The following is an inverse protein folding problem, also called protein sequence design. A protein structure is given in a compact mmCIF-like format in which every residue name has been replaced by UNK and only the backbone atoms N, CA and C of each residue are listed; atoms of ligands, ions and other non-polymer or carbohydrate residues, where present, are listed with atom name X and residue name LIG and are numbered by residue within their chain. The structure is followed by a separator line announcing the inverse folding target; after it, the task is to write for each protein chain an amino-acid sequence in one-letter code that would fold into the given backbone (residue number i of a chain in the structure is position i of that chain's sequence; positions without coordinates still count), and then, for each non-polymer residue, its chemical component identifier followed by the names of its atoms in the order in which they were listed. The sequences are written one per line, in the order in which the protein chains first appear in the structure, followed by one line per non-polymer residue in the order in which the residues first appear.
data_IF_631877518487
#
_entry.id   IF_631877518487
#
_cell.length_a   1.000
_cell.length_b   1.000
_cell.length_c   1.000
_cell.angle_alpha   90.00
_cell.angle_beta   90.00
_cell.angle_gamma   90.00
#
_symmetry.space_group_name_H-M   'P 1'
#
loop_
_entity.id
_entity.type
_entity.pdbx_description
1 polymer ?
#
# COMPACT_ATOMS: atom_id res chain seq x y z
N UNK A 1 0.10 20.14 6.93
CA UNK A 1 -1.36 19.24 7.69
C UNK A 1 -2.52 20.01 6.68
N UNK A 2 -2.12 21.52 6.21
CA UNK A 2 -3.17 22.10 5.14
C UNK A 2 -3.51 21.24 3.73
N UNK A 3 -2.81 20.86 3.47
CA UNK A 3 -3.12 19.94 2.19
C UNK A 3 -4.20 19.14 1.69
N UNK A 4 -4.22 18.15 2.77
CA UNK A 4 -5.24 17.00 2.70
C UNK A 4 -6.90 17.14 2.93
N UNK A 5 -6.82 18.60 4.04
CA UNK A 5 -7.82 19.09 4.57
C UNK A 5 -8.73 20.40 3.15
N UNK A 6 -7.55 21.04 2.36
CA UNK A 6 -7.82 21.73 1.58
C UNK A 6 -8.20 20.65 0.39
N UNK A 7 -7.67 19.76 -0.05
CA UNK A 7 -7.87 18.75 -1.17
C UNK A 7 -9.50 18.44 -0.88
N UNK A 8 -9.84 17.98 0.77
CA UNK A 8 -11.30 17.66 0.56
C UNK A 8 -11.87 18.71 0.66
N UNK A 9 -11.96 20.14 0.68
CA UNK A 9 -13.15 21.10 0.74
C UNK A 9 -13.06 21.17 -0.53
N UNK A 10 -11.72 21.16 -1.94
CA UNK A 10 -12.17 21.39 -3.23
C UNK A 10 -12.90 20.21 -3.73
N UNK A 11 -13.05 19.18 -3.45
CA UNK A 11 -13.84 18.40 -3.64
C UNK A 11 -15.31 18.33 -2.93
N UNK A 12 -15.35 19.45 -2.50
CA UNK A 12 -17.06 19.48 -2.33
C UNK A 12 -17.26 19.59 -0.60
N UNK A 13 -15.99 18.61 0.15
CA UNK A 13 -16.24 18.51 1.34
C UNK A 13 -16.83 20.13 2.44
N UNK A 14 -17.58 19.78 3.60
CA UNK A 14 -17.34 20.82 4.25
C UNK A 14 -16.67 20.90 5.97
N UNK A 15 -15.88 21.55 6.24
CA UNK A 15 -15.70 21.88 7.74
C UNK A 15 -16.59 21.54 8.23
N UNK A 16 -17.16 20.82 9.24
CA UNK A 16 -18.35 21.16 10.54
C UNK A 16 -17.49 21.72 11.80
N UNK A 17 -16.31 21.15 12.16
CA UNK A 17 -15.81 22.12 13.15
C UNK A 17 -13.91 21.60 13.28
N UNK A 18 -13.88 22.29 14.12
CA UNK A 18 -11.84 22.02 14.11
C UNK A 18 -12.39 22.19 15.68
N UNK A 19 -11.34 21.06 16.25
CA UNK A 19 -11.11 20.59 17.78
C UNK A 19 -9.92 21.04 18.20
N UNK A 20 -8.82 20.58 17.66
CA UNK A 20 -7.42 21.72 17.98
C UNK A 20 -6.40 20.56 16.59
N UNK A 21 -5.76 21.34 16.84
CA UNK A 21 -4.49 21.18 15.84
C UNK A 21 -3.30 21.93 15.75
N UNK A 22 -2.31 21.47 15.42
CA UNK A 22 -0.70 21.47 15.17
C UNK A 22 -0.32 22.25 13.98
N UNK A 23 0.14 24.09 13.75
CA UNK A 23 0.31 24.73 12.77
C UNK A 23 1.81 24.47 12.61
N UNK A 24 2.41 24.61 11.54
CA UNK A 24 3.83 24.74 11.24
C UNK A 24 3.70 25.66 9.83
N UNK A 25 4.22 26.98 11.13
CA UNK A 25 3.81 28.83 10.84
C UNK A 25 5.04 28.96 9.49
N UNK A 26 6.12 28.36 9.50
CA UNK A 26 7.39 28.54 8.78
C UNK A 26 7.38 27.67 8.05
N UNK A 27 8.00 27.33 6.55
CA UNK A 27 8.72 26.53 5.88
C UNK A 27 10.65 26.91 6.51
N UNK A 28 11.47 25.17 6.63
CA UNK A 28 12.44 25.53 6.58
C UNK A 28 13.06 26.14 5.29
N UNK A 29 14.56 27.17 5.88
CA UNK A 29 14.85 27.81 5.23
C UNK A 29 15.53 27.13 3.84
N UNK A 30 16.19 25.95 4.24
CA UNK A 30 16.76 25.11 3.06
C UNK A 30 16.24 23.31 3.31
N UNK A 31 15.56 23.02 1.94
CA UNK A 31 15.09 21.97 2.78
C UNK A 31 15.80 20.66 2.69
N UNK A 32 15.78 19.51 4.18
CA UNK A 32 16.26 19.22 4.52
C UNK A 32 17.17 17.75 3.50
N UNK A 33 16.39 17.47 2.68
CA UNK A 33 16.89 16.37 2.25
C UNK A 33 17.07 16.53 0.87
N UNK A 34 17.02 17.68 -0.09
CA UNK A 34 16.84 18.20 -1.35
C UNK A 34 18.43 17.35 -1.90
N UNK A 35 19.77 18.00 -1.29
CA UNK A 35 20.98 17.36 -1.71
C UNK A 35 20.87 15.94 -1.58
N UNK A 36 20.49 14.90 -0.83
CA UNK A 36 20.54 14.19 -0.20
C UNK A 36 19.71 13.50 -1.73
N UNK A 37 18.97 13.69 -2.20
CA UNK A 37 17.64 13.07 -3.57
C UNK A 37 18.14 13.05 -4.42
N UNK A 38 18.97 14.47 -4.69
CA UNK A 38 19.87 15.04 -5.86
C UNK A 38 21.23 13.65 -6.19
N UNK A 39 22.06 13.81 -5.16
CA UNK A 39 22.87 12.64 -5.06
C UNK A 39 22.47 11.37 -5.37
N UNK A 40 21.35 10.83 -4.79
CA UNK A 40 20.71 9.69 -5.35
C UNK A 40 20.37 8.93 -6.62
N UNK A 41 19.43 10.31 -6.65
CA UNK A 41 19.08 10.35 -8.42
C UNK A 41 20.02 10.75 -9.48
N UNK A 42 21.20 11.44 -9.00
CA UNK A 42 22.04 11.35 -10.12
C UNK A 42 23.07 9.97 -10.48
N UNK A 43 22.98 9.40 -9.24
CA UNK A 43 24.05 7.80 -9.11
C UNK A 43 23.04 7.04 -9.89
N UNK A 44 21.80 7.38 -9.05
CA UNK A 44 20.58 5.89 -9.99
C UNK A 44 20.77 6.29 -11.57
N UNK A 45 20.91 7.46 -11.81
CA UNK A 45 20.56 8.11 -13.57
C UNK A 45 22.07 7.32 -14.06
N UNK A 46 23.45 7.41 -13.45
CA UNK A 46 24.73 7.27 -13.96
C UNK A 46 25.08 5.44 -13.82
N UNK A 47 24.28 4.74 -12.62
CA UNK A 47 24.04 3.40 -12.85
C UNK A 47 23.32 2.48 -13.77
N UNK A 48 21.85 3.60 -14.44
CA UNK A 48 21.31 3.32 -15.37
C UNK A 48 22.24 3.08 -16.45
N UNK A 49 22.81 3.99 -17.59
CA UNK A 49 24.05 4.67 -18.07
C UNK A 49 24.72 3.51 -18.49
N UNK A 50 25.17 3.04 -16.93
CA UNK A 50 26.28 1.70 -17.07
C UNK A 50 25.78 0.59 -16.80
N UNK A 51 24.59 0.18 -17.20
CA UNK A 51 23.80 -1.06 -17.24
C UNK A 51 24.09 -1.66 -15.17
N UNK A 52 24.54 -1.01 -14.64
CA UNK A 52 24.42 -1.29 -13.23
C UNK A 52 23.29 -1.62 -12.59
N UNK A 53 22.14 -2.81 -12.72
CA UNK A 53 21.28 -3.14 -12.09
C UNK A 53 21.56 -3.08 -10.91
N UNK A 54 21.98 -3.44 -10.31
CA UNK A 54 22.22 -3.22 -8.50
C UNK A 54 22.30 -2.15 -8.13
N UNK A 55 23.15 -1.34 -8.40
CA UNK A 55 23.55 -0.12 -8.12
C UNK A 55 22.58 1.03 -8.30
N UNK A 56 21.85 0.90 -9.58
CA UNK A 56 20.19 1.57 -9.71
C UNK A 56 19.10 1.29 -8.54
N UNK A 57 18.92 -0.15 -8.82
CA UNK A 57 18.15 -0.54 -7.68
C UNK A 57 18.50 0.10 -5.90
N UNK A 58 19.78 -0.20 -5.48
CA UNK A 58 20.07 0.21 -4.63
C UNK A 58 19.71 1.76 -4.34
N UNK A 59 20.25 2.39 -4.91
CA UNK A 59 19.93 4.05 -5.26
C UNK A 59 18.06 4.12 -5.16
N UNK A 60 17.07 3.69 -5.78
CA UNK A 60 15.93 3.33 -5.50
C UNK A 60 15.36 3.08 -4.61
N UNK A 61 16.18 2.06 -3.65
CA UNK A 61 15.76 1.35 -2.04
C UNK A 61 16.31 2.53 -1.09
N UNK A 62 17.20 2.99 -1.23
CA UNK A 62 17.58 4.28 -0.29
C UNK A 62 16.90 5.63 -0.37
N UNK A 63 16.50 6.09 -1.48
CA UNK A 63 15.59 7.27 -1.77
C UNK A 63 14.01 7.05 -1.19
N UNK A 64 13.66 5.96 -1.32
CA UNK A 64 11.91 5.35 -1.00
C UNK A 64 12.60 4.92 0.58
N UNK A 65 12.88 4.76 0.77
CA UNK A 65 13.26 4.34 2.53
C UNK A 65 13.43 5.57 3.34
N UNK A 66 13.94 6.71 2.46
CA UNK A 66 14.31 8.11 3.53
C UNK A 66 12.62 8.13 4.10
N UNK A 67 11.70 8.71 2.95
CA UNK A 67 10.32 9.10 4.08
C UNK A 67 9.59 7.63 5.06
N UNK A 68 9.67 6.95 4.50
CA UNK A 68 9.23 5.49 5.17
C UNK A 68 10.18 5.28 6.76
N UNK A 69 11.20 5.81 6.80
CA UNK A 69 12.21 5.93 8.10
C UNK A 69 11.38 6.99 9.01
N UNK A 70 11.20 8.15 8.43
CA UNK A 70 10.33 9.33 9.27
C UNK A 70 9.24 9.27 9.78
N UNK A 71 8.34 8.40 9.48
CA UNK A 71 7.35 7.73 9.85
C UNK A 71 7.39 6.05 10.58
N UNK A 72 8.46 5.71 11.02
CA UNK A 72 8.71 4.11 11.09
C UNK A 72 8.35 4.60 12.90
N UNK A 73 7.26 3.74 12.95
CA UNK A 73 7.13 3.41 14.49
C UNK A 73 8.16 3.22 15.12
N UNK A 74 8.02 3.59 16.46
CA UNK A 74 8.67 3.12 17.83
C UNK A 74 8.76 1.75 18.34
N UNK A 75 9.43 1.18 18.18
CA UNK A 75 9.94 -0.31 18.67
C UNK A 75 9.92 -0.24 20.32
N UNK A 76 9.01 -0.71 21.09
CA UNK A 76 8.96 -0.62 22.29
C UNK A 76 9.19 -2.35 22.73
N UNK A 77 9.53 -2.86 21.85
CA UNK A 77 9.54 -4.66 22.15
C UNK A 77 11.12 -4.75 21.68
N UNK A 78 11.67 -5.85 22.92
CA UNK A 78 13.09 -6.51 21.85
C UNK A 78 12.55 -7.74 21.97
N UNK A 79 13.37 -8.44 21.03
CA UNK A 79 13.23 -9.85 21.14
C UNK A 79 14.21 -10.87 21.33
N UNK A 80 14.26 -11.25 22.57
CA UNK A 80 15.69 -12.27 22.66
C UNK A 80 15.57 -14.09 22.06
N UNK A 81 16.60 -14.57 22.71
CA UNK A 81 16.63 -16.12 22.48
C UNK A 81 17.33 -16.70 23.36
N UNK A 82 16.37 -16.73 24.78
CA UNK A 82 16.40 -17.33 25.54
C UNK A 82 16.34 -19.22 26.08
N UNK A 83 17.38 -19.68 26.59
CA UNK A 83 16.42 -20.91 27.30
C UNK A 83 15.57 -21.08 28.63
N UNK A 84 15.04 -22.44 28.28
CA UNK A 84 13.74 -22.27 29.44
C UNK A 84 14.58 -21.84 30.82
N UNK A 85 15.83 -22.34 31.06
CA UNK A 85 15.66 -21.55 32.64
C UNK A 85 15.80 -19.98 32.56
N UNK A 86 16.05 -19.12 31.56
CA UNK A 86 16.27 -17.87 31.73
C UNK A 86 15.18 -17.57 31.24
N UNK A 87 14.01 -17.91 30.78
CA UNK A 87 12.91 -17.87 30.24
C UNK A 87 12.15 -17.75 31.67
N UNK A 88 11.86 -18.77 32.71
CA UNK A 88 11.53 -19.00 33.52
C UNK A 88 11.89 -17.72 34.56
N UNK A 89 13.27 -17.84 34.57
CA UNK A 89 13.77 -16.40 35.44
C UNK A 89 13.32 -15.47 35.36
N UNK A 90 13.25 -15.11 33.75
CA UNK A 90 12.92 -13.52 33.59
C UNK A 90 11.20 -13.25 33.35
N UNK A 91 10.88 -14.09 33.37
CA UNK A 91 9.20 -14.64 33.10
C UNK A 91 8.62 -13.78 33.99
N UNK A 92 8.08 -12.17 33.77
CA UNK A 92 7.22 -11.34 34.40
C UNK A 92 5.84 -10.36 33.34
N UNK A 93 5.18 -9.36 33.85
CA UNK A 93 4.55 -8.86 32.71
C UNK A 93 5.04 -8.35 31.71
N UNK A 94 6.49 -8.08 31.59
CA UNK A 94 6.32 -7.40 30.43
C UNK A 94 7.40 -8.72 29.66
N UNK A 95 6.64 -9.72 29.08
CA UNK A 95 7.02 -10.79 28.45
C UNK A 95 5.61 -10.61 27.44
N UNK A 96 5.74 -10.25 26.37
CA UNK A 96 4.26 -10.16 25.38
C UNK A 96 3.87 -11.66 24.92
N UNK A 97 5.11 -12.17 24.51
CA UNK A 97 5.22 -13.22 23.45
C UNK A 97 6.37 -13.99 23.42
N UNK A 98 5.79 -15.29 23.94
CA UNK A 98 7.13 -16.95 23.64
C UNK A 98 7.01 -18.24 23.00
N UNK A 99 7.92 -18.01 22.10
CA UNK A 99 7.68 -19.08 21.11
C UNK A 99 8.72 -20.24 21.35
N UNK A 100 9.05 -21.80 21.64
CA UNK A 100 10.13 -22.44 21.49
C UNK A 100 10.66 -22.47 20.19
N UNK A 101 11.50 -22.48 19.70
CA UNK A 101 12.32 -22.96 18.63
C UNK A 101 12.45 -24.37 18.45
N UNK A 102 13.13 -24.91 19.25
CA UNK A 102 13.67 -26.32 19.41
C UNK A 102 13.82 -25.97 20.78
N UNK A 103 14.16 -28.00 21.38
CA UNK A 103 14.11 -28.21 22.88
C UNK A 103 14.98 -27.42 23.79
N UNK A 104 15.63 -26.40 23.70
CA UNK A 104 16.66 -25.69 24.71
C UNK A 104 16.46 -24.38 24.24
N UNK A 105 15.27 -23.33 23.61
CA UNK A 105 15.28 -21.79 23.18
C UNK A 105 13.84 -21.84 22.87
N UNK A 106 13.62 -20.49 22.96
CA UNK A 106 12.82 -19.83 22.94
C UNK A 106 12.93 -18.54 22.38
N UNK A 107 11.98 -18.08 21.43
CA UNK A 107 12.09 -16.68 20.78
C UNK A 107 11.11 -15.40 21.84
N UNK A 108 11.85 -14.99 22.79
CA UNK A 108 10.67 -14.34 23.78
C UNK A 108 10.80 -12.75 23.43
N UNK A 109 9.50 -11.94 23.01
CA UNK A 109 9.34 -10.86 22.82
C UNK A 109 8.93 -10.16 23.70
N UNK A 110 9.71 -9.10 24.67
CA UNK A 110 9.58 -8.23 26.02
C UNK A 110 9.20 -7.08 25.78
N UNK A 111 8.49 -6.24 26.56
CA UNK A 111 8.81 -4.49 26.63
C UNK A 111 10.15 -4.34 27.36
N UNK A 112 10.28 -2.89 26.08
CA UNK A 112 11.32 -2.50 26.88
C UNK A 112 11.17 -1.65 28.06
N UNK A 113 12.29 -1.78 29.04
CA UNK A 113 12.15 -0.62 30.83
C UNK A 113 12.55 0.50 29.83
N UNK A 114 11.48 1.52 30.81
CA UNK A 114 11.61 3.00 30.30
C UNK A 114 13.12 3.25 31.07
N UNK A 115 13.70 2.25 32.15
CA UNK A 115 15.10 2.44 32.99
C UNK A 115 15.98 1.75 32.32
N UNK A 116 16.14 1.21 31.22
CA UNK A 116 16.98 0.26 30.42
C UNK A 116 17.29 1.47 29.31
N UNK A 117 16.97 2.37 29.21
CA UNK A 117 17.06 3.83 28.39
C UNK A 117 18.22 4.26 29.44
N UNK A 118 19.50 3.28 29.01
CA UNK A 118 20.72 4.24 29.49
C UNK A 118 21.35 5.48 28.67
N UNK A 119 21.81 6.62 28.92
CA UNK A 119 22.19 7.51 28.09
C UNK A 119 23.00 7.06 26.25
N UNK A 120 23.43 6.02 26.12
CA UNK A 120 23.57 5.25 25.04
C UNK A 120 22.12 4.51 24.22
N UNK A 121 21.34 4.03 24.54
CA UNK A 121 20.06 3.78 24.56
C UNK A 121 18.94 4.39 24.40
N UNK A 122 19.19 6.09 25.06
CA UNK A 122 18.50 7.52 24.65
C UNK A 122 18.29 7.13 23.14
N UNK A 123 18.34 6.57 22.34
CA UNK A 123 18.18 6.57 20.71
C UNK A 123 16.93 5.47 20.77
N UNK A 124 16.63 4.66 21.42
CA UNK A 124 15.76 4.32 21.72
C UNK A 124 14.12 4.81 21.05
N UNK A 125 13.64 6.00 21.34
CA UNK A 125 12.68 6.55 21.39
C UNK A 125 13.21 7.85 20.24
N UNK A 126 12.83 7.59 19.35
CA UNK A 126 13.15 8.10 17.51
C UNK A 126 13.03 9.11 17.38
N UNK A 127 14.26 10.11 17.42
CA UNK A 127 13.88 11.86 16.77
C UNK A 127 13.92 12.04 15.88
N UNK A 128 13.07 11.05 14.87
CA UNK A 128 12.70 11.32 13.56
C UNK A 128 11.61 12.30 13.68
N UNK A 129 11.42 13.05 12.49
CA UNK A 129 10.31 14.10 12.17
C UNK A 129 9.58 13.53 11.54
N UNK A 130 8.31 12.80 12.21
CA UNK A 130 7.08 12.17 11.65
C UNK A 130 6.11 13.00 11.25
N UNK A 131 6.13 14.03 11.35
CA UNK A 131 5.39 15.27 10.58
C UNK A 131 6.35 15.08 8.74
N UNK A 132 7.40 15.14 8.97
CA UNK A 132 8.10 15.02 7.77
C UNK A 132 7.71 14.10 6.67
N UNK A 133 7.36 13.24 7.33
CA UNK A 133 7.02 12.14 6.38
C UNK A 133 5.27 11.93 6.32
N UNK A 134 4.61 12.91 7.32
CA UNK A 134 3.19 13.05 6.69
C UNK A 134 3.35 14.46 5.55
N UNK A 135 3.91 15.07 5.55
CA UNK A 135 3.82 16.08 4.79
C UNK A 135 4.04 15.48 3.16
N UNK A 136 5.65 14.16 3.40
CA UNK A 136 5.56 13.62 2.26
C UNK A 136 4.43 13.22 1.33
N UNK A 137 3.87 12.59 2.20
CA UNK A 137 3.00 11.22 1.76
C UNK A 137 1.44 12.46 1.47
N UNK A 138 1.13 13.66 1.78
CA UNK A 138 -0.21 14.56 1.75
C UNK A 138 0.52 15.34 0.81
N UNK A 139 1.70 15.71 0.36
CA UNK A 139 2.14 16.41 -1.11
C UNK A 139 2.32 15.25 -2.10
N UNK A 140 2.48 14.15 -1.88
CA UNK A 140 2.24 12.82 -3.19
C UNK A 140 0.84 12.53 -3.30
N UNK A 141 -0.45 12.27 -2.77
CA UNK A 141 -1.36 12.11 -2.85
C UNK A 141 -1.91 13.29 -3.55
N UNK A 142 -1.47 14.97 -2.96
CA UNK A 142 -1.94 16.91 -4.01
C UNK A 142 -1.55 16.26 -5.61
N UNK A 143 -0.33 15.61 -5.59
CA UNK A 143 0.06 15.32 -7.12
C UNK A 143 -1.06 14.62 -7.52
N UNK A 144 -1.44 13.58 -7.17
CA UNK A 144 -2.52 12.66 -7.75
C UNK A 144 -3.76 13.39 -7.95
N UNK A 145 -4.01 14.15 -6.96
CA UNK A 145 -5.22 14.96 -7.20
C UNK A 145 -5.41 15.87 -8.24
N UNK A 146 -3.89 16.78 -8.56
CA UNK A 146 -3.99 17.66 -10.09
C UNK A 146 -4.12 16.87 -10.99
N UNK A 147 -4.10 15.71 -11.12
CA UNK A 147 -4.70 14.74 -12.78
C UNK A 147 -5.79 14.90 -11.83
N UNK A 148 -6.31 14.30 -10.98
CA UNK A 148 -8.34 14.03 -11.04
C UNK A 148 -9.04 15.14 -11.55
N UNK A 149 -8.39 16.35 -10.83
CA UNK A 149 -9.18 17.66 -10.91
C UNK A 149 -8.71 17.97 -12.46
N UNK A 150 -8.02 17.85 -13.15
CA UNK A 150 -7.66 18.08 -14.59
C UNK A 150 -8.92 17.31 -15.44
N UNK A 151 -9.25 16.21 -15.32
CA UNK A 151 -10.09 15.54 -15.53
C UNK A 151 -11.45 15.02 -15.30
N UNK A 152 -12.00 16.09 -14.58
CA UNK A 152 -12.66 15.85 -13.74
C UNK A 152 -13.39 14.71 -13.09
N UNK A 153 -12.61 13.54 -12.22
CA UNK A 153 -12.44 12.89 -11.75
C UNK A 153 -13.53 12.46 -10.74
N UNK A 154 -13.01 13.53 -9.69
CA UNK A 154 -13.83 13.90 -8.81
C UNK A 154 -15.75 13.47 -8.84
N UNK A 155 -15.90 14.51 -9.21
CA UNK A 155 -17.04 14.72 -10.37
C UNK A 155 -17.75 13.40 -11.31
N UNK A 156 -16.82 12.80 -11.82
CA UNK A 156 -17.19 11.79 -13.11
C UNK A 156 -16.23 10.50 -12.55
N UNK A 157 -17.43 9.47 -13.21
CA UNK A 157 -16.50 7.86 -13.19
C UNK A 157 -16.27 7.82 -13.96
N UNK A 158 -14.67 8.20 -14.30
CA UNK A 158 -13.96 8.13 -15.25
C UNK A 158 -12.88 7.74 -15.08
N UNK A 159 -12.28 7.35 -13.76
CA UNK A 159 -11.15 6.59 -13.16
C UNK A 159 -11.40 5.56 -12.94
N UNK A 160 -11.08 4.51 -13.71
CA UNK A 160 -11.16 3.04 -13.68
C UNK A 160 -10.41 2.50 -12.53
N UNK A 161 -9.05 2.71 -11.98
CA UNK A 161 -9.03 2.09 -11.12
C UNK A 161 -7.58 3.28 -10.37
N UNK A 162 -7.21 3.37 -9.36
CA UNK A 162 -6.00 4.10 -8.90
C UNK A 162 -5.12 3.20 -7.75
N UNK A 163 -3.74 3.45 -7.29
CA UNK A 163 -3.22 3.22 -6.41
C UNK A 163 -1.97 4.72 -5.98
N UNK A 164 -1.31 3.80 -5.28
CA UNK A 164 -0.33 4.78 -4.71
C UNK A 164 0.25 6.11 -5.58
N UNK A 165 0.68 5.38 -6.70
CA UNK A 165 1.01 6.07 -8.18
C UNK A 165 0.97 5.98 -9.28
N UNK A 166 -0.46 5.58 -9.31
CA UNK A 166 -1.28 4.85 -10.47
C UNK A 166 -2.08 5.08 -10.91
N UNK A 167 -3.05 5.73 -12.03
CA UNK A 167 -4.13 6.08 -12.52
C UNK A 167 -4.68 5.44 -13.74
N UNK A 168 -5.93 4.63 -13.88
CA UNK A 168 -6.13 3.91 -15.20
C UNK A 168 -7.35 5.01 -15.42
N UNK A 169 -7.35 5.61 -16.48
CA UNK A 169 -8.36 6.35 -17.15
C UNK A 169 -8.20 6.16 -18.69
N UNK A 170 -9.24 6.49 -19.14
CA UNK A 170 -9.71 6.47 -21.07
C UNK A 170 -8.14 7.54 -21.79
N UNK A 171 -8.28 7.03 -22.84
CA UNK A 171 -7.26 7.79 -23.54
C UNK A 171 -7.75 9.16 -23.86
N UNK A 172 -9.23 9.88 -23.84
CA UNK A 172 -9.40 10.86 -23.92
C UNK A 172 -9.25 11.64 -22.76
N UNK A 173 -9.10 11.38 -21.75
CA UNK A 173 -8.42 12.03 -20.10
C UNK A 173 -7.01 12.27 -20.48
N UNK A 174 -6.50 10.98 -21.01
CA UNK A 174 -4.96 11.33 -20.93
C UNK A 174 -4.73 12.62 -21.97
N UNK A 175 -4.84 12.53 -23.46
CA UNK A 175 -5.18 13.85 -24.04
C UNK A 175 -5.31 15.61 -23.19
N UNK A 176 -6.66 15.18 -22.08
CA UNK A 176 -6.87 16.24 -21.22
C UNK A 176 -5.40 16.79 -20.62
N UNK A 177 -4.63 15.67 -19.72
CA UNK A 177 -3.60 16.01 -18.96
C UNK A 177 -2.80 16.17 -19.71
N UNK A 178 -2.56 15.94 -20.81
CA UNK A 178 -1.18 16.27 -22.11
C UNK A 178 -1.32 17.77 -22.37
N UNK A 179 -2.73 18.16 -22.93
CA UNK A 179 -2.93 19.86 -22.92
C UNK A 179 -2.85 20.28 -21.15
N UNK A 180 -2.96 19.51 -20.69
CA UNK A 180 -2.67 20.66 -19.24
C UNK A 180 -1.47 20.81 -18.90
N UNK A 181 -0.22 19.78 -19.50
CA UNK A 181 1.08 19.46 -18.93
C UNK A 181 1.50 19.09 -18.11
N UNK A 182 0.32 17.78 -17.83
CA UNK A 182 0.90 17.44 -16.72
C UNK A 182 1.00 15.96 -16.70
N UNK A 183 1.89 15.47 -18.49
CA UNK A 183 2.23 14.04 -18.43
C UNK A 183 3.95 14.13 -19.38
N UNK A 184 4.59 13.52 -19.14
CA UNK A 184 6.05 13.82 -20.29
C UNK A 184 6.90 12.53 -19.67
N UNK A 185 7.53 12.14 -20.37
CA UNK A 185 8.71 10.91 -20.41
C UNK A 185 9.73 10.92 -18.82
N UNK A 186 9.82 12.17 -18.46
CA UNK A 186 11.13 11.97 -17.62
C UNK A 186 10.16 12.67 -15.99
N UNK A 187 9.69 13.54 -16.11
CA UNK A 187 9.65 14.83 -14.60
C UNK A 187 8.06 14.60 -14.18
N UNK A 188 7.14 13.86 -14.75
CA UNK A 188 5.89 14.12 -14.95
C UNK A 188 4.99 12.81 -15.18
N UNK A 189 3.48 12.48 -14.62
CA UNK A 189 2.78 11.40 -15.59
C UNK A 189 3.44 10.60 -16.91
N UNK A 190 3.81 9.68 -16.97
CA UNK A 190 4.29 8.75 -17.73
C UNK A 190 2.84 7.96 -18.19
N UNK A 191 2.84 7.40 -19.48
CA UNK A 191 2.28 6.32 -19.77
C UNK A 191 3.14 4.95 -19.98
N UNK A 192 3.26 3.82 -18.74
CA UNK A 192 4.09 2.94 -18.50
C UNK A 192 4.12 1.84 -19.69
N UNK A 193 3.09 1.73 -20.90
CA UNK A 193 2.71 1.29 -21.53
C UNK A 193 3.46 1.60 -22.76
N UNK A 194 3.97 2.89 -22.68
CA UNK A 194 4.52 3.46 -24.24
C UNK A 194 2.90 4.18 -25.23
N UNK A 195 3.47 4.03 -26.70
CA UNK A 195 2.62 4.16 -27.55
C UNK A 195 1.41 2.97 -27.36
N UNK A 196 1.05 2.16 -26.56
CA UNK A 196 0.16 1.03 -25.97
C UNK A 196 -0.53 1.64 -25.19
N UNK A 197 -1.44 0.62 -24.94
CA UNK A 197 -2.83 0.77 -23.31
C UNK A 197 -3.15 -0.33 -23.04
N UNK A 198 -3.61 -0.10 -22.02
CA UNK A 198 -4.99 -1.28 -21.78
C UNK A 198 -6.47 -1.00 -22.50
N UNK A 199 -6.61 -2.15 -22.92
CA UNK A 199 -7.47 -2.57 -23.92
C UNK A 199 -9.00 -3.38 -23.41
N UNK A 200 -8.75 -3.77 -22.32
CA UNK A 200 -9.18 -4.72 -21.37
C UNK A 200 -8.95 -4.55 -19.80
N UNK A 201 -9.78 -4.19 -19.16
CA UNK A 201 -9.49 -4.41 -17.63
C UNK A 201 -10.38 -4.61 -16.86
N UNK A 202 -10.07 -5.61 -15.85
CA UNK A 202 -11.26 -5.78 -14.84
C UNK A 202 -10.63 -5.51 -13.14
N UNK A 203 -11.43 -4.96 -12.54
CA UNK A 203 -10.69 -3.92 -11.52
C UNK A 203 -11.80 -4.32 -9.95
N UNK A 204 -11.59 -5.55 -9.40
CA UNK A 204 -12.43 -6.37 -8.73
C UNK A 204 -12.16 -5.68 -7.25
N UNK A 205 -11.07 -5.40 -6.53
CA UNK A 205 -10.24 -4.64 -5.65
C UNK A 205 -9.29 -4.25 -5.52
N UNK A 206 -8.75 -3.22 -4.27
CA UNK A 206 -7.30 -2.80 -4.18
C UNK A 206 -6.37 -3.95 -4.50
N UNK A 207 -5.70 -3.67 -5.28
CA UNK A 207 -4.53 -4.76 -6.25
C UNK A 207 -4.96 -6.10 -6.31
N UNK A 208 -6.25 -6.08 -6.84
CA UNK A 208 -7.06 -7.16 -7.58
C UNK A 208 -7.50 -6.79 -9.02
N UNK A 209 -6.88 -7.19 -9.82
CA UNK A 209 -7.07 -6.83 -11.08
C UNK A 209 -6.42 -7.56 -12.15
N UNK A 210 -7.44 -7.56 -13.14
CA UNK A 210 -6.67 -8.15 -14.33
C UNK A 210 -6.77 -7.30 -15.79
N UNK A 211 -5.64 -7.10 -16.68
CA UNK A 211 -5.37 -5.96 -18.08
C UNK A 211 -5.33 -7.17 -18.95
N UNK A 212 -5.56 -6.56 -20.07
CA UNK A 212 -5.25 -7.30 -21.55
C UNK A 212 -4.34 -5.73 -21.98
N UNK A 213 -3.42 -5.54 -22.24
CA UNK A 213 -2.36 -4.54 -22.49
C UNK A 213 -1.95 -4.81 -24.23
N UNK A 214 -1.89 -3.77 -24.63
CA UNK A 214 -1.58 -3.65 -26.39
C UNK A 214 -0.18 -2.89 -25.98
N UNK A 215 1.26 -3.68 -26.34
CA UNK A 215 1.66 -3.21 -26.31
C UNK A 215 2.37 -2.42 -27.67
N UNK A 216 3.59 -1.09 -27.29
CA UNK A 216 4.07 -0.17 -28.64
C UNK A 216 4.68 -1.40 -29.86
N UNK A 217 5.10 -2.56 -29.72
CA UNK A 217 5.06 -3.51 -30.97
C UNK A 217 3.79 -3.88 -31.46
N UNK A 218 2.93 -4.25 -30.73
CA UNK A 218 1.32 -4.20 -31.27
C UNK A 218 1.28 -5.62 -30.47
N UNK A 219 1.87 -6.27 -29.63
CA UNK A 219 1.45 -7.49 -29.47
C UNK A 219 0.54 -7.42 -28.00
N UNK A 220 -0.47 -8.21 -27.57
CA UNK A 220 -1.12 -8.58 -26.81
C UNK A 220 -0.27 -9.30 -25.41
N UNK A 221 -0.86 -8.65 -24.33
CA UNK A 221 -0.08 -8.92 -23.10
C UNK A 221 -0.99 -8.67 -21.55
N UNK A 222 -1.09 -9.93 -21.53
CA UNK A 222 -1.86 -10.07 -19.63
C UNK A 222 -1.18 -9.90 -18.82
N UNK A 223 -1.39 -9.16 -18.12
CA UNK A 223 -1.53 -8.30 -16.84
C UNK A 223 -2.24 -8.83 -15.51
N UNK A 224 -1.68 -9.87 -15.26
CA UNK A 224 -2.50 -10.38 -13.50
C UNK A 224 -1.74 -9.41 -12.30
N UNK A 225 -3.11 -9.10 -11.28
CA UNK A 225 -2.19 -8.47 -10.29
C UNK A 225 -3.48 -8.87 -8.70
N UNK A 226 -2.71 -9.69 -8.11
CA UNK A 226 -3.74 -10.58 -7.10
C UNK A 226 -3.02 -10.38 -6.10
N UNK A 227 -2.97 -8.88 -4.84
CA UNK A 227 -2.94 -8.86 -3.77
C UNK A 227 -2.93 -9.96 -2.50
N UNK A 228 -1.91 -10.71 -2.11
CA UNK A 228 -1.89 -11.90 -1.37
C UNK A 228 -2.10 -12.98 -1.60
N UNK A 229 -1.59 -13.45 -3.03
CA UNK A 229 -1.19 -14.35 -4.54
C UNK A 229 -0.64 -14.67 -4.62
N UNK A 230 0.32 -15.43 -5.16
CA UNK A 230 1.23 -15.81 -5.85
C UNK A 230 0.53 -15.82 -7.69
N UNK A 231 0.72 -15.10 -8.67
CA UNK A 231 0.52 -14.93 -10.04
C UNK A 231 0.29 -16.34 -10.48
N UNK A 232 0.90 -16.97 -10.13
CA UNK A 232 0.90 -18.57 -11.44
C UNK A 232 -0.41 -19.63 -10.72
N UNK A 233 -0.92 -18.96 -9.49
CA UNK A 233 -1.75 -19.70 -8.96
C UNK A 233 -3.16 -19.37 -9.42
N UNK A 234 -3.19 -18.35 -10.09
CA UNK A 234 -4.53 -17.11 -10.42
C UNK A 234 -5.07 -17.26 -12.40
N UNK A 235 -5.89 -17.95 -12.54
CA UNK A 235 -6.38 -18.09 -13.96
C UNK A 235 -6.98 -17.25 -14.42
N UNK A 236 -7.87 -16.75 -15.44
CA UNK A 236 -8.03 -15.78 -16.01
C UNK A 236 -9.52 -16.07 -16.01
N UNK A 237 -9.77 -17.02 -15.71
CA UNK A 237 -11.43 -17.38 -15.19
C UNK A 237 -11.74 -17.10 -13.91
N UNK A 238 -11.18 -17.06 -13.22
CA UNK A 238 -11.20 -17.35 -11.72
C UNK A 238 -11.09 -15.57 -11.45
N UNK A 239 -10.84 -14.64 -12.26
CA UNK A 239 -11.04 -13.15 -12.38
C UNK A 239 -12.43 -12.98 -12.87
N UNK A 240 -13.23 -13.88 -13.58
CA UNK A 240 -14.33 -13.42 -14.45
C UNK A 240 -15.49 -14.01 -13.77
N UNK A 241 -15.07 -15.37 -13.10
CA UNK A 241 -16.26 -15.70 -11.50
C UNK A 241 -15.78 -14.84 -10.40
N UNK A 242 -14.74 -14.00 -10.28
CA UNK A 242 -15.26 -12.97 -8.95
C UNK A 242 -15.79 -11.96 -9.47
N UNK A 243 -15.62 -11.61 -11.22
CA UNK A 243 -16.61 -10.50 -11.66
C UNK A 243 -18.06 -10.95 -11.56
N UNK A 244 -18.47 -12.28 -11.94
CA UNK A 244 -19.68 -12.52 -12.05
C UNK A 244 -20.42 -12.77 -10.69
N UNK A 245 -19.70 -12.76 -9.04
CA UNK A 245 -20.33 -12.48 -8.50
C UNK A 245 -20.12 -13.76 -7.73
N UNK A 246 -19.38 -14.81 -8.55
CA UNK A 246 -18.91 -16.33 -7.48
C UNK A 246 -17.79 -16.34 -7.01
N UNK A 247 -17.59 -16.84 -5.85
CA UNK A 247 -16.47 -16.93 -4.83
C UNK A 247 -15.74 -17.94 -5.65
N UNK A 248 -13.80 -18.19 -5.20
CA UNK A 248 -13.12 -18.67 -5.86
C UNK A 248 -12.12 -19.24 -4.89
N UNK A 249 -12.49 -20.68 -4.72
CA UNK A 249 -11.39 -21.52 -3.88
C UNK A 249 -10.34 -21.88 -4.51
N UNK A 250 -9.32 -21.72 -4.46
CA UNK A 250 -7.79 -22.60 -4.64
C UNK A 250 -7.30 -22.96 -3.48
N UNK A 251 -6.70 -24.20 -3.71
CA UNK A 251 -5.57 -25.11 -2.46
C UNK A 251 -3.98 -24.45 -2.63
N UNK A 252 -3.89 -24.41 -1.74
CA UNK A 252 -2.58 -23.10 -1.66
C UNK A 252 -1.72 -24.66 -0.46
N UNK A 253 0.06 -24.47 -0.75
CA UNK A 253 0.65 -25.43 0.41
C UNK A 253 0.28 -24.17 1.43
N UNK A 254 0.38 -24.84 2.65
CA UNK A 254 0.18 -24.48 4.19
C UNK A 254 1.46 -22.97 3.53
N UNK A 255 1.57 -21.78 4.24
CA UNK A 255 2.70 -21.24 4.67
C UNK A 255 3.59 -22.54 5.33
N UNK A 256 5.19 -21.96 5.51
CA UNK A 256 5.79 -22.93 6.56
C UNK A 256 5.58 -22.45 7.85
N UNK A 257 5.14 -23.57 8.51
CA UNK A 257 4.82 -23.25 10.25
C UNK A 257 5.53 -23.59 10.85
N UNK A 258 5.70 -22.70 11.77
CA UNK A 258 6.97 -23.07 12.59
C UNK A 258 6.15 -23.18 13.99
N UNK A 259 7.09 -25.08 14.37
CA UNK A 259 5.92 -25.49 15.06
C UNK A 259 7.10 -25.91 16.43
N UNK A 260 6.56 -26.13 17.72
CA UNK A 260 7.20 -25.99 18.72
C UNK A 260 8.27 -27.41 18.81
N UNK A 261 7.98 -28.42 18.09
CA UNK A 261 8.79 -29.68 18.32
C UNK A 261 9.63 -29.70 17.10
N UNK A 262 9.26 -29.27 15.82
CA UNK A 262 10.07 -29.57 14.51
C UNK A 262 10.26 -28.38 14.03
N UNK A 263 10.87 -27.60 14.62
CA UNK A 263 11.17 -25.99 13.77
C UNK A 263 10.22 -25.52 12.72
N UNK A 264 10.69 -25.52 11.38
CA UNK A 264 10.55 -24.77 10.28
C UNK A 264 9.73 -26.48 10.10
N UNK A 265 8.15 -26.59 10.20
CA UNK A 265 7.53 -27.61 9.37
C UNK A 265 7.05 -27.13 7.77
N UNK A 266 7.52 -27.78 6.88
CA UNK A 266 6.79 -28.01 5.73
C UNK A 266 5.66 -28.66 5.78
N UNK A 267 4.86 -27.69 5.53
CA UNK A 267 3.54 -28.59 5.60
C UNK A 267 3.44 -29.58 4.67
N UNK A 268 3.05 -30.77 4.40
CA UNK A 268 2.50 -31.72 3.03
C UNK A 268 0.82 -31.26 2.89
N UNK A 269 0.28 -31.12 3.60
CA UNK A 269 -1.35 -30.82 3.51
C UNK A 269 -1.28 -29.29 2.79
N UNK A 270 -2.09 -29.13 1.99
CA UNK A 270 -2.83 -27.72 1.71
C UNK A 270 -4.15 -26.69 2.42
N UNK A 271 -4.11 -25.85 2.63
CA UNK A 271 -5.28 -24.78 2.92
C UNK A 271 -5.95 -24.42 1.85
N UNK A 272 -6.87 -24.47 1.68
CA UNK A 272 -7.96 -23.85 0.79
C UNK A 272 -8.02 -22.32 1.49
N UNK A 273 -8.04 -21.64 0.17
CA UNK A 273 -8.15 -19.99 0.80
C UNK A 273 -9.32 -19.85 -0.36
N UNK A 274 -10.07 -19.54 0.38
CA UNK A 274 -12.11 -19.05 -0.51
C UNK A 274 -11.57 -17.02 -0.53
N UNK A 275 -12.18 -16.54 -1.59
CA UNK A 275 -12.31 -15.48 -2.17
C UNK A 275 -13.77 -14.87 -2.21
N UNK A 276 -14.13 -14.17 -1.65
CA UNK A 276 -15.42 -13.71 -1.45
C UNK A 276 -16.32 -12.85 -3.03
N UNK A 277 -16.37 -12.71 -3.38
CA UNK A 277 -16.88 -11.95 -4.58
C UNK A 277 -17.98 -11.40 -4.08
N UNK A 278 -17.67 -9.91 -3.50
CA UNK A 278 -18.45 -8.72 -2.59
C UNK A 278 -19.05 -7.83 -3.52
N UNK A 279 -19.49 -8.63 -4.95
CA UNK A 279 -19.83 -7.55 -6.10
C UNK A 279 -21.32 -6.08 -5.42
N UNK A 280 -20.36 -5.23 -5.08
CA UNK A 280 -20.60 -4.07 -4.75
C UNK A 280 -21.57 -3.63 -5.33
N UNK A 281 -23.14 -3.53 -5.24
CA UNK A 281 -24.61 -3.09 -5.54
C UNK A 281 -24.67 -1.83 -5.72
N UNK A 282 -24.19 -1.08 -4.95
CA UNK A 282 -24.08 0.65 -4.89
C UNK A 282 -23.40 1.00 -6.12
N UNK A 283 -23.85 0.87 -6.80
CA UNK A 283 -24.01 1.62 -8.03
C UNK A 283 -23.51 3.44 -7.73
N UNK A 284 -22.83 4.48 -7.58
CA UNK A 284 -22.71 5.35 -7.92
C UNK A 284 -23.63 5.92 -8.69
N UNK A 285 -25.16 6.87 -7.94
CA UNK A 285 -25.96 7.28 -8.91
C UNK A 285 -25.36 8.30 -10.09
N UNK A 286 -25.71 8.56 -11.55
CA UNK A 286 -25.50 9.00 -12.26
C UNK A 286 -25.69 11.08 -11.53
N UNK A 287 -25.49 12.00 -11.66
CA UNK A 287 -26.13 12.83 -10.97
C UNK A 287 -27.36 13.53 -11.59
N UNK A 288 -28.42 13.66 -10.92
CA UNK A 288 -29.72 14.12 -11.84
C UNK A 288 -29.11 15.69 -12.38
N UNK A 289 -29.38 15.90 -13.36
CA UNK A 289 -29.71 17.14 -14.45
C UNK A 289 -30.07 18.10 -13.89
N UNK A 290 -30.81 18.12 -12.59
CA UNK A 290 -31.15 19.33 -12.10
C UNK A 290 -30.51 19.61 -10.32
N UNK A 291 -29.32 20.55 -10.70
CA UNK A 291 -28.35 20.56 -9.59
C UNK A 291 -27.10 20.23 -9.38
N UNK A 292 -26.02 21.09 -9.52
CA UNK A 292 -24.43 20.42 -9.60
C UNK A 292 -24.00 20.03 -8.17
N UNK A 293 -24.96 19.44 -7.30
CA UNK A 293 -24.72 18.64 -6.03
C UNK A 293 -24.86 17.08 -6.24
N UNK A 294 -23.31 16.26 -6.33
CA UNK A 294 -23.62 14.96 -5.70
C UNK A 294 -24.30 14.56 -4.61
N UNK A 295 -25.40 14.17 -4.65
CA UNK A 295 -25.56 13.84 -3.09
C UNK A 295 -25.13 12.12 -3.04
N UNK A 296 -24.35 11.86 -2.15
CA UNK A 296 -24.42 10.31 -1.50
C UNK A 296 -25.79 9.89 -1.05
N UNK A 297 -26.07 8.53 -0.97
CA UNK A 297 -27.37 8.74 -0.50
C UNK A 297 -26.78 8.23 0.95
N UNK A 298 -27.78 9.34 1.72
CA UNK A 298 -27.75 9.36 3.33
C UNK A 298 -27.65 8.54 4.34
N UNK A 299 -27.74 7.26 3.31
CA UNK A 299 -27.45 5.83 4.39
C UNK A 299 -25.74 5.65 4.08
N UNK A 300 -25.32 6.08 3.02
CA UNK A 300 -23.43 5.26 2.60
C UNK A 300 -22.72 5.90 3.71
N UNK A 301 -22.81 4.47 4.75
CA UNK A 301 -21.66 4.36 6.19
C UNK A 301 -20.33 3.83 5.35
N UNK A 302 -19.47 4.14 5.44
CA UNK A 302 -18.21 3.75 5.55
C UNK A 302 -18.18 2.09 5.99
N UNK A 303 -18.13 1.11 5.67
CA UNK A 303 -18.40 0.04 6.44
C UNK A 303 -16.66 -0.40 5.24
N UNK A 304 -16.00 -1.34 6.70
CA UNK A 304 -14.88 -2.09 6.32
C UNK A 304 -14.93 -3.27 5.41
N UNK A 305 -16.30 -3.60 5.12
CA UNK A 305 -16.52 -4.86 4.31
C UNK A 305 -16.89 -4.50 3.16
N UNK A 306 -16.41 -3.16 2.31
CA UNK A 306 -16.82 -2.80 0.73
C UNK A 306 -16.09 -3.48 0.34
N UNK A 307 -14.83 -4.44 0.35
CA UNK A 307 -13.57 -5.11 -0.05
C UNK A 307 -13.76 -6.24 -0.26
N UNK A 308 -13.30 -7.03 -1.64
CA UNK A 308 -12.76 -8.26 -1.37
C UNK A 308 -12.13 -8.74 -0.35
N UNK A 309 -12.91 -9.08 0.85
CA UNK A 309 -12.23 -10.05 2.04
C UNK A 309 -12.19 -11.56 2.06
N UNK A 310 -10.71 -11.86 2.25
CA UNK A 310 -9.96 -13.21 2.11
C UNK A 310 -10.66 -13.59 3.30
N UNK A 311 -11.09 -14.30 3.37
CA UNK A 311 -11.28 -15.40 4.47
C UNK A 311 -10.47 -17.12 4.12
N UNK A 312 -9.33 -17.15 4.95
CA UNK A 312 -8.91 -18.19 5.42
C UNK A 312 -9.65 -19.30 6.08
N UNK A 313 -10.11 -20.01 5.22
CA UNK A 313 -11.38 -20.98 6.29
C UNK A 313 -9.97 -22.29 6.59
N UNK A 314 -9.41 -22.01 7.75
CA UNK A 314 -8.71 -23.07 8.35
C UNK A 314 -10.10 -24.18 8.85
N UNK A 315 -9.71 -25.39 8.07
CA UNK A 315 -10.63 -26.56 8.99
C UNK A 315 -9.70 -26.46 10.35
N UNK A 316 -10.26 -25.65 11.11
CA UNK A 316 -10.14 -26.61 12.73
C UNK A 316 -10.61 -27.78 12.98
N UNK A 317 -9.94 -29.00 12.78
CA UNK A 317 -10.21 -30.06 13.01
C UNK A 317 -9.99 -30.28 14.60
N UNK A 318 -10.52 -29.65 15.53
CA UNK A 318 -11.09 -30.03 16.89
C UNK A 318 -11.82 -31.42 16.51
N UNK A 319 -10.79 -32.39 16.62
CA UNK A 319 -11.99 -33.71 18.01
C UNK A 319 -10.53 -34.29 18.17
#
# INVERSE_FOLDING_TARGET
MVSDIQEIVKAGGRIIRILDGIVYEENFKTPPYRDYILILRDLRNKYKREGNIVGSNCMKLLGNSLYGKSIQKDIFTTRHLWNEATLQANFDSRVKTYEKINDTQYIVETEIEEKEITTEDSKSTRLTPSHLGSFVLSHSKKIMNNFIHVINGFYKPEIYYTDTDSLYISSKNWKKLNRAGLVSEKDKGKNDYGDGGIIFGLYLAPKVKYNIVLTSDGVLKEKKTFKGYSNDKISVEDYVQLASGHDVSNEFNKPWEKSFTNGVVIPNDKQTKVFRSYLNNVKRKPPNNDKDEYSFHENYEFDDFDYLTIQEENEDCFK
#
